data_IF_598239685982
#
_entry.id   IF_598239685982
#
_cell.length_a   1.000
_cell.length_b   1.000
_cell.length_c   1.000
_cell.angle_alpha   90.00
_cell.angle_beta   90.00
_cell.angle_gamma   90.00
#
_symmetry.space_group_name_H-M   'P 1'
#
loop_
_entity.id
_entity.type
_entity.pdbx_description
1 polymer ?
#
# COMPACT_ATOMS: atom_id res chain seq x y z
N UNK A 1 -29.56 -27.43 1.66
CA UNK A 1 -30.54 -28.04 0.65
C UNK A 1 -30.03 -28.67 -0.54
N UNK A 2 -28.70 -28.96 -0.80
CA UNK A 2 -28.16 -29.34 -1.80
C UNK A 2 -27.91 -28.63 -3.12
N UNK A 3 -28.31 -27.32 -2.66
CA UNK A 3 -27.85 -26.65 -4.07
C UNK A 3 -26.25 -26.35 -4.54
N UNK A 4 -25.56 -26.81 -5.73
CA UNK A 4 -24.20 -26.33 -6.07
C UNK A 4 -24.39 -24.76 -6.32
N UNK A 5 -23.42 -24.04 -5.90
CA UNK A 5 -23.52 -22.93 -6.77
C UNK A 5 -21.75 -22.88 -7.34
N UNK A 6 -21.83 -22.31 -8.64
CA UNK A 6 -20.86 -22.17 -9.45
C UNK A 6 -20.24 -20.75 -8.93
N UNK A 7 -18.97 -20.45 -9.12
CA UNK A 7 -18.26 -18.77 -8.93
C UNK A 7 -17.20 -18.88 -9.97
N UNK A 8 -16.71 -17.67 -10.33
CA UNK A 8 -15.28 -17.65 -10.58
C UNK A 8 -14.46 -16.84 -9.73
N UNK A 9 -13.23 -17.42 -9.56
CA UNK A 9 -12.04 -16.70 -9.12
C UNK A 9 -11.25 -16.44 -10.00
N UNK A 10 -10.49 -14.89 -9.25
CA UNK A 10 -9.31 -14.61 -10.34
C UNK A 10 -8.43 -15.06 -8.86
N UNK A 11 -7.24 -15.50 -9.40
CA UNK A 11 -5.42 -15.61 -8.55
C UNK A 11 -5.16 -14.57 -9.12
N UNK A 12 -4.66 -13.82 -7.74
CA UNK A 12 -3.56 -12.18 -8.09
C UNK A 12 -2.28 -12.85 -7.64
N UNK A 13 -1.25 -12.73 -8.54
CA UNK A 13 0.03 -12.69 -7.64
C UNK A 13 0.15 -14.53 -7.26
N UNK A 14 0.76 -14.49 -6.50
CA UNK A 14 1.44 -15.80 -5.69
C UNK A 14 0.15 -16.49 -5.64
N UNK A 15 -0.41 -17.98 -5.42
CA UNK A 15 -1.19 -19.17 -5.05
C UNK A 15 -2.19 -18.08 -4.17
N UNK A 16 -2.16 -17.22 -2.85
CA UNK A 16 -2.71 -16.61 -2.24
C UNK A 16 -3.16 -15.23 -2.69
N UNK A 17 -2.06 -14.58 -3.54
CA UNK A 17 -2.91 -13.52 -3.67
C UNK A 17 -2.90 -12.45 -2.89
N UNK A 18 -2.42 -12.52 -1.58
CA UNK A 18 -1.86 -11.63 -0.51
C UNK A 18 -1.40 -10.76 -1.26
N UNK A 19 -1.78 -9.29 -0.62
CA UNK A 19 -0.81 -8.11 -0.99
C UNK A 19 -0.47 -7.30 0.45
N UNK A 20 0.85 -6.45 0.49
CA UNK A 20 0.79 -5.45 1.66
C UNK A 20 1.12 -3.96 0.96
N UNK A 21 0.65 -3.02 1.79
CA UNK A 21 0.18 -1.88 1.65
C UNK A 21 1.20 -1.01 2.55
N UNK A 22 1.93 -0.01 2.33
CA UNK A 22 2.83 0.64 2.98
C UNK A 22 2.83 2.16 2.70
N UNK A 23 2.32 2.56 4.32
CA UNK A 23 2.25 4.53 4.53
C UNK A 23 3.31 4.29 4.85
N UNK A 24 4.64 4.98 4.03
CA UNK A 24 6.20 5.59 4.65
C UNK A 24 5.73 7.18 5.25
N UNK A 25 6.39 6.95 6.15
CA UNK A 25 6.44 8.16 7.06
C UNK A 25 7.74 8.68 7.39
N UNK A 26 8.36 9.64 7.25
CA UNK A 26 9.41 10.35 7.82
C UNK A 26 9.55 11.17 9.47
N UNK A 27 10.97 11.37 9.66
CA UNK A 27 11.15 12.45 10.72
C UNK A 27 10.45 13.37 10.51
N UNK A 28 10.74 14.31 8.94
CA UNK A 28 10.06 15.45 8.78
C UNK A 28 8.70 15.39 7.91
N UNK A 29 7.77 14.37 8.64
CA UNK A 29 6.30 14.18 8.49
C UNK A 29 6.20 14.09 6.64
N UNK A 30 7.25 13.53 6.04
CA UNK A 30 6.98 13.24 4.31
C UNK A 30 6.56 11.74 4.04
N UNK A 31 6.06 11.75 3.36
CA UNK A 31 5.54 10.43 3.05
C UNK A 31 5.41 10.66 1.56
N UNK A 32 5.37 9.18 0.66
CA UNK A 32 5.84 8.60 -0.56
C UNK A 32 4.52 8.13 -0.75
N UNK A 33 4.30 8.87 -2.39
CA UNK A 33 2.91 8.07 -3.51
C UNK A 33 4.07 7.51 -4.36
N UNK A 34 3.24 6.90 -4.76
CA UNK A 34 3.88 6.07 -6.25
C UNK A 34 2.70 6.42 -7.31
N UNK A 35 3.35 6.61 -8.55
CA UNK A 35 2.71 7.08 -9.91
C UNK A 35 2.78 5.82 -10.71
N UNK A 36 1.90 4.96 -11.18
CA UNK A 36 2.41 3.32 -11.84
C UNK A 36 1.08 3.84 -12.93
N UNK A 37 1.67 2.64 -13.76
CA UNK A 37 0.94 2.25 -14.91
C UNK A 37 0.03 1.34 -14.89
N UNK A 38 -1.44 2.03 -15.03
CA UNK A 38 -2.41 0.84 -14.91
C UNK A 38 -3.46 0.76 -15.88
N UNK A 39 -3.35 -0.64 -16.93
CA UNK A 39 -3.44 -0.13 -18.21
C UNK A 39 -4.78 -0.64 -18.63
N UNK A 40 -5.87 -0.88 -16.71
CA UNK A 40 -6.76 -1.62 -16.62
C UNK A 40 -7.78 -0.46 -16.32
N UNK A 41 -7.29 0.89 -15.59
CA UNK A 41 -7.99 1.98 -15.27
C UNK A 41 -8.46 2.61 -16.62
N UNK A 42 -9.51 3.71 -16.41
CA UNK A 42 -9.51 4.97 -17.48
C UNK A 42 -8.86 5.53 -17.62
N UNK A 43 -8.21 6.00 -16.68
CA UNK A 43 -6.60 7.05 -16.85
C UNK A 43 -5.40 6.92 -17.10
N UNK A 44 -5.63 5.23 -17.06
CA UNK A 44 -4.24 4.75 -17.70
C UNK A 44 -3.03 4.38 -16.54
N UNK A 45 -3.37 5.28 -15.48
CA UNK A 45 -2.30 5.58 -14.29
C UNK A 45 -2.82 5.80 -13.07
N UNK A 46 -2.15 5.33 -12.44
CA UNK A 46 -2.87 5.16 -10.52
C UNK A 46 -2.12 6.17 -9.96
N UNK A 47 -2.21 7.12 -8.92
CA UNK A 47 -1.77 7.38 -7.64
C UNK A 47 -1.64 6.72 -6.32
N UNK A 48 -1.08 6.02 -5.53
CA UNK A 48 -0.91 4.90 -4.88
C UNK A 48 0.38 4.97 -4.04
N UNK A 49 -0.39 4.25 -3.06
CA UNK A 49 0.92 3.52 -1.96
C UNK A 49 1.78 2.82 -2.24
N UNK A 50 2.46 2.68 -1.69
CA UNK A 50 3.38 1.57 -2.07
C UNK A 50 3.10 0.41 -1.65
N UNK A 51 2.97 -0.44 -2.50
CA UNK A 51 2.37 -1.73 -2.70
C UNK A 51 2.93 -3.31 -3.36
N UNK A 52 2.70 -4.57 -2.90
CA UNK A 52 2.98 -5.34 -3.78
C UNK A 52 2.72 -6.66 -3.33
N UNK A 53 3.05 -8.05 -3.74
CA UNK A 53 2.29 -9.27 -3.47
C UNK A 53 3.31 -9.58 -2.05
N UNK A 54 2.71 -10.69 -1.51
CA UNK A 54 3.39 -11.37 -0.20
C UNK A 54 4.14 -12.63 -1.26
N UNK A 55 5.09 -13.08 -1.45
CA UNK A 55 5.93 -14.27 -1.59
C UNK A 55 5.75 -15.23 -0.98
N UNK A 56 6.13 -16.57 -1.72
CA UNK A 56 6.43 -17.66 -1.06
C UNK A 56 7.61 -17.69 -0.24
N UNK A 57 7.31 -18.17 1.07
CA UNK A 57 8.36 -18.16 2.42
C UNK A 57 8.35 -16.71 2.70
N UNK A 58 7.68 -15.83 2.53
CA UNK A 58 8.01 -14.25 2.83
C UNK A 58 6.78 -14.12 3.88
N UNK A 59 7.31 -13.52 5.28
CA UNK A 59 5.74 -13.11 6.04
C UNK A 59 5.09 -11.65 5.32
N UNK A 60 4.67 -11.22 6.05
CA UNK A 60 3.61 -9.78 5.51
C UNK A 60 4.69 -8.49 5.54
N UNK A 61 5.16 -8.78 7.17
CA UNK A 61 6.36 -7.39 7.36
C UNK A 61 8.07 -7.61 6.71
N UNK A 62 7.84 -8.52 6.31
CA UNK A 62 9.73 -8.70 5.34
C UNK A 62 9.18 -8.62 3.86
N UNK A 63 7.53 -8.66 3.24
CA UNK A 63 7.10 -8.10 2.32
C UNK A 63 7.07 -6.91 2.12
N UNK A 64 6.30 -6.21 3.38
CA UNK A 64 6.01 -4.56 3.35
C UNK A 64 7.60 -4.35 3.32
N UNK A 65 8.81 -4.49 4.15
CA UNK A 65 9.73 -3.93 3.44
C UNK A 65 10.47 -3.94 2.54
N UNK A 66 10.64 -5.23 1.92
CA UNK A 66 11.03 -5.33 0.78
C UNK A 66 10.63 -4.36 -0.33
N UNK A 67 8.87 -4.47 0.09
CA UNK A 67 8.16 -3.55 -1.53
C UNK A 67 8.64 -1.86 -1.25
N UNK A 68 8.60 -1.50 0.17
CA UNK A 68 9.37 -0.02 0.16
C UNK A 68 10.37 0.05 0.14
N UNK A 69 11.33 -0.79 0.10
CA UNK A 69 12.41 -0.43 -0.39
C UNK A 69 12.58 -0.88 -1.97
N UNK A 70 11.98 -1.60 -2.97
CA UNK A 70 11.85 -1.94 -4.30
C UNK A 70 11.85 -0.40 -5.04
N UNK A 71 10.27 -0.04 -4.64
CA UNK A 71 9.40 1.09 -4.94
C UNK A 71 10.48 2.30 -4.95
N UNK A 72 10.69 2.47 -3.16
CA UNK A 72 11.34 4.02 -3.01
C UNK A 72 12.34 4.43 -2.11
N UNK A 73 13.44 3.13 -2.24
CA UNK A 73 14.53 3.36 -1.71
C UNK A 73 14.58 3.26 -0.44
N UNK A 74 13.45 3.58 0.09
CA UNK A 74 13.55 3.49 1.80
C UNK A 74 13.54 2.43 2.53
N UNK A 75 14.02 2.54 3.75
CA UNK A 75 13.82 1.63 4.88
C UNK A 75 13.53 2.24 6.18
N UNK A 76 12.85 1.29 6.97
CA UNK A 76 12.48 1.35 8.37
C UNK A 76 12.89 0.26 9.31
N UNK A 77 13.02 0.51 10.31
CA UNK A 77 12.68 -0.22 11.92
C UNK A 77 11.29 -0.57 12.29
N UNK A 78 10.33 0.52 12.16
CA UNK A 78 9.17 0.58 12.58
C UNK A 78 8.21 -0.17 11.99
N UNK A 79 7.38 -1.03 11.95
CA UNK A 79 6.23 -0.99 10.90
C UNK A 79 4.86 -1.90 12.04
N UNK A 80 4.13 -0.66 11.71
CA UNK A 80 2.87 -0.71 12.72
C UNK A 80 1.53 -1.97 11.63
N UNK A 81 0.95 -2.92 11.94
CA UNK A 81 0.08 -3.22 11.44
C UNK A 81 -1.23 -2.46 11.22
N UNK A 82 -2.09 -1.39 10.72
CA UNK A 82 -3.11 -0.94 10.78
C UNK A 82 -4.08 -1.73 10.23
N UNK A 83 -3.93 -2.72 9.52
CA UNK A 83 -5.22 -3.98 9.39
C UNK A 83 -5.24 -4.69 8.23
N UNK A 84 -6.02 -5.17 8.15
CA UNK A 84 -6.25 -6.35 7.55
C UNK A 84 -7.42 -6.24 6.26
N UNK A 85 -7.96 -6.45 5.13
CA UNK A 85 -8.70 -6.63 4.51
C UNK A 85 -9.13 -7.74 2.96
N UNK A 86 -9.92 -7.93 2.76
CA UNK A 86 -10.81 -8.38 1.79
C UNK A 86 -10.76 -7.67 0.46
N UNK A 87 -9.50 -6.88 -0.53
CA UNK A 87 -9.80 -6.13 -1.37
C UNK A 87 -11.15 -6.74 -2.40
N UNK A 88 -11.38 -7.94 -3.07
CA UNK A 88 -12.83 -7.51 -3.68
C UNK A 88 -13.13 -9.56 -3.69
N UNK A 89 -13.88 -9.85 -2.23
CA UNK A 89 -14.09 -10.99 -1.85
C UNK A 89 -15.55 -11.59 -2.59
N UNK A 90 -15.92 -11.01 -3.59
CA UNK A 90 -16.84 -11.72 -4.35
C UNK A 90 -16.02 -11.89 -5.51
N UNK A 91 -14.89 -11.74 -5.97
CA UNK A 91 -14.25 -13.10 -6.86
C UNK A 91 -12.68 -13.29 -6.71
N UNK A 92 -12.50 -12.65 -5.84
CA UNK A 92 -10.93 -13.11 -5.48
C UNK A 92 -10.97 -13.56 -3.89
N UNK A 93 -9.81 -14.02 -3.37
CA UNK A 93 -9.22 -14.70 -1.81
C UNK A 93 -8.17 -13.74 -1.45
N UNK A 94 -7.88 -12.88 -2.08
CA UNK A 94 -7.15 -12.03 -2.17
C UNK A 94 -6.80 -11.13 -0.46
N UNK A 95 -5.54 -11.42 0.60
CA UNK A 95 -6.31 -10.71 2.05
C UNK A 95 -5.00 -9.76 2.04
N UNK A 96 -5.12 -8.94 2.04
CA UNK A 96 -4.71 -7.62 2.12
C UNK A 96 -3.83 -6.85 3.60
N UNK A 97 -2.69 -6.89 3.63
CA UNK A 97 -2.47 -5.91 5.15
C UNK A 97 -2.00 -4.80 4.83
N UNK A 98 -1.95 -3.29 5.27
CA UNK A 98 -1.85 -2.64 5.56
C UNK A 98 -1.26 -1.81 6.39
N UNK A 99 0.31 -1.78 6.22
CA UNK A 99 1.23 -0.90 7.34
C UNK A 99 1.72 0.45 7.00
N UNK A 100 2.18 1.09 8.28
CA UNK A 100 2.12 2.04 8.57
C UNK A 100 4.03 1.94 9.05
N UNK A 101 4.97 2.08 7.94
CA UNK A 101 6.32 2.61 8.59
C UNK A 101 6.57 3.97 9.12
N UNK A 102 7.09 4.16 9.81
CA UNK A 102 7.68 5.14 10.78
C UNK A 102 9.34 5.57 10.51
N UNK A 103 9.77 6.49 10.99
CA UNK A 103 11.15 7.02 10.62
C UNK A 103 11.47 6.66 9.33
N UNK A 104 11.27 5.98 8.08
CA UNK A 104 11.77 6.14 7.01
C UNK A 104 12.77 6.75 6.39
N UNK A 105 14.04 6.41 6.26
CA UNK A 105 15.23 6.61 6.14
C UNK A 105 15.45 6.03 4.17
N UNK A 106 15.54 7.48 2.94
CA UNK A 106 16.10 6.87 1.65
C UNK A 106 17.58 6.32 1.80
N UNK A 107 17.49 5.31 1.46
CA UNK A 107 18.69 4.73 1.47
C UNK A 107 19.93 4.29 0.44
N UNK A 108 18.96 3.68 -0.77
CA UNK A 108 18.69 3.04 -1.88
C UNK A 108 17.84 4.33 -3.25
N UNK A 109 18.36 3.35 -4.55
CA UNK A 109 17.77 3.64 -5.87
C UNK A 109 16.23 2.92 -5.54
N UNK A 110 15.51 3.16 -6.31
CA UNK A 110 14.57 2.56 -6.56
C UNK A 110 15.33 0.96 -7.55
N UNK A 111 14.69 -0.40 -7.42
CA UNK A 111 14.86 -1.60 -7.46
C UNK A 111 13.56 -2.11 -8.41
N UNK A 112 13.32 -1.52 -9.54
CA UNK A 112 11.66 -1.99 -9.99
C UNK A 112 12.11 -3.46 -10.61
N UNK A 113 11.39 -4.18 -11.18
CA UNK A 113 10.80 -5.14 -11.72
C UNK A 113 11.02 -4.76 -13.35
N UNK A 114 11.18 -5.49 -14.05
CA UNK A 114 11.25 -5.18 -15.63
C UNK A 114 10.15 -4.47 -16.06
N UNK A 115 8.86 -5.34 -16.05
CA UNK A 115 7.94 -4.53 -16.20
C UNK A 115 6.96 -3.61 -15.49
N UNK A 116 7.71 -3.08 -14.59
CA UNK A 116 6.75 -2.11 -13.18
C UNK A 116 7.17 -0.91 -14.05
N UNK A 117 6.59 -0.35 -14.01
CA UNK A 117 6.32 1.64 -14.46
C UNK A 117 6.15 2.28 -13.77
N UNK A 118 7.15 2.32 -12.40
CA UNK A 118 6.58 3.35 -11.44
C UNK A 118 7.71 4.46 -11.15
N UNK A 119 6.83 5.64 -11.07
CA UNK A 119 7.53 6.69 -10.27
C UNK A 119 7.07 7.24 -9.19
N UNK A 120 8.13 7.44 -7.84
CA UNK A 120 7.40 8.21 -6.65
C UNK A 120 7.30 9.35 -6.74
N UNK A 121 6.84 10.08 -6.02
CA UNK A 121 6.36 11.40 -5.23
C UNK A 121 6.43 11.39 -3.71
N UNK A 122 7.16 12.59 -3.53
CA UNK A 122 7.29 12.67 -2.07
C UNK A 122 6.70 13.73 -1.81
N UNK A 123 6.04 14.14 -0.50
CA UNK A 123 5.10 14.95 -0.34
C UNK A 123 5.07 15.11 1.08
N UNK A 124 4.51 15.93 1.98
CA UNK A 124 3.94 15.92 3.39
C UNK A 124 2.45 14.85 3.32
N UNK A 125 2.51 14.52 4.50
CA UNK A 125 1.68 13.67 4.82
C UNK A 125 0.37 13.96 4.83
N UNK A 126 0.02 15.48 5.29
CA UNK A 126 -0.98 16.97 5.10
C UNK A 126 -1.43 16.64 3.30
N UNK A 127 -0.88 16.74 2.79
CA UNK A 127 -0.67 17.21 1.60
C UNK A 127 -1.20 15.75 0.86
N UNK A 128 -0.66 14.62 1.14
CA UNK A 128 -1.32 13.15 0.79
C UNK A 128 -2.82 12.67 1.16
N UNK A 129 -2.92 13.48 2.27
CA UNK A 129 -4.58 13.66 2.89
C UNK A 129 -5.37 14.40 2.00
N UNK A 130 -5.05 15.68 1.49
CA UNK A 130 -5.61 16.67 0.48
C UNK A 130 -5.49 15.98 -0.60
N UNK A 131 -4.71 15.54 -1.13
CA UNK A 131 -4.68 14.54 -2.44
C UNK A 131 -5.92 13.24 -2.71
N UNK A 132 -6.18 12.61 -1.38
CA UNK A 132 -7.17 11.64 -1.12
C UNK A 132 -8.49 12.18 -1.34
N UNK A 133 -9.05 13.30 -0.21
CA UNK A 133 -10.04 14.26 -0.56
C UNK A 133 -10.14 14.89 -1.41
N UNK A 134 -9.36 15.25 -2.67
CA UNK A 134 -9.79 15.34 -3.95
C UNK A 134 -9.84 14.70 -4.65
N UNK A 135 -9.68 13.24 -4.24
CA UNK A 135 -10.21 12.10 -5.24
C UNK A 135 -8.89 12.21 -6.48
N UNK A 136 -8.28 12.32 -6.19
CA UNK A 136 -6.93 11.61 -6.88
C UNK A 136 -6.31 10.29 -6.48
N UNK A 137 -6.22 9.78 -5.27
CA UNK A 137 -5.88 8.49 -4.88
C UNK A 137 -7.31 8.14 -5.28
N UNK A 138 -7.29 7.21 -5.93
CA UNK A 138 -8.49 6.14 -6.39
C UNK A 138 -8.54 4.80 -5.80
N UNK A 139 -7.07 4.44 -5.77
CA UNK A 139 -7.32 3.06 -5.32
C UNK A 139 -7.27 2.75 -3.54
N UNK A 140 -8.39 1.97 -3.24
CA UNK A 140 -9.07 1.21 -2.36
C UNK A 140 -8.20 1.26 -1.33
N UNK A 141 -7.22 0.38 -1.53
CA UNK A 141 -6.10 -0.30 -0.87
C UNK A 141 -5.12 1.08 0.25
N UNK A 142 -5.15 2.01 -0.60
CA UNK A 142 -4.39 2.92 -0.21
C UNK A 142 -5.05 4.33 0.20
N UNK A 143 -6.44 4.42 -0.08
CA UNK A 143 -7.56 5.04 0.48
C UNK A 143 -7.73 4.59 2.08
N UNK A 144 -8.02 3.00 2.13
CA UNK A 144 -8.05 2.49 3.64
C UNK A 144 -6.67 2.84 4.48
N UNK A 145 -5.69 2.75 3.75
CA UNK A 145 -4.29 2.68 4.86
C UNK A 145 -4.06 4.48 5.07
N UNK A 146 -4.39 5.51 4.67
CA UNK A 146 -4.35 6.88 4.49
C UNK A 146 -5.39 7.38 5.25
N UNK A 147 -6.56 6.60 5.73
CA UNK A 147 -7.52 7.30 6.56
C UNK A 147 -7.90 6.20 8.02
N UNK A 148 -6.82 5.07 7.91
CA UNK A 148 -6.31 4.66 9.41
C UNK A 148 -5.59 4.94 9.82
N UNK A 149 -4.37 5.61 9.29
CA UNK A 149 -3.22 6.52 9.53
C UNK A 149 -3.75 8.00 10.22
N UNK A 150 -4.48 8.41 9.76
CA UNK A 150 -5.20 9.79 9.57
C UNK A 150 -6.51 9.75 11.26
N UNK A 151 -6.69 8.09 11.57
CA UNK A 151 -7.77 8.34 12.16
C UNK A 151 -6.90 8.06 14.10
N UNK A 152 -5.53 7.36 13.90
CA UNK A 152 -4.39 7.05 14.73
C UNK A 152 -4.29 8.54 15.33
N UNK A 153 -3.58 9.44 14.03
CA UNK A 153 -3.49 10.60 14.38
C UNK A 153 -4.20 11.61 15.26
N UNK A 154 -5.47 11.35 14.85
CA UNK A 154 -6.75 12.01 15.65
C UNK A 154 -6.88 11.42 17.11
N UNK A 155 -6.57 10.45 17.03
CA UNK A 155 -6.83 9.90 18.58
C UNK A 155 -5.62 10.07 19.48
N UNK A 156 -4.33 10.70 18.80
CA UNK A 156 -3.63 10.98 19.43
C UNK A 156 -2.26 9.51 19.73
N UNK A 157 -2.68 8.91 18.93
CA UNK A 157 -1.50 7.41 19.29
C UNK A 157 -0.24 7.62 18.65
N UNK A 158 -0.74 8.57 17.40
CA UNK A 158 0.72 9.22 16.91
C UNK A 158 1.07 10.38 16.91
N UNK A 159 0.82 11.14 18.09
CA UNK A 159 1.09 12.51 18.84
C UNK A 159 2.30 13.50 17.89
N UNK A 160 3.57 12.50 17.89
CA UNK A 160 4.62 12.55 17.10
C UNK A 160 4.52 13.23 15.89
N UNK A 161 3.45 12.53 15.09
CA UNK A 161 3.26 12.91 13.79
C UNK A 161 1.98 13.51 13.59
N UNK A 162 1.54 14.27 14.53
CA UNK A 162 0.58 15.34 14.06
C UNK A 162 1.20 16.50 13.28
#
# INVERSE_FOLDING_TARGET
DGRVLTRDKVLKGSKKGDAVIILPITKEKNTVLVIQARPNVKEGVSVELPAGYVEDNETKEEAARRELKEETGSVTNQLILLGEFYQDQGISSAYNSSFLALDCQKKYSQMLDKDEFIRYYECKFEEALELLEKGYIKDLQSQYTLEKAKTLVKKGTLIQYK
#
